data_IF_677077419272
#
_entry.id   IF_677077419272
#
_cell.length_a   1.000
_cell.length_b   1.000
_cell.length_c   1.000
_cell.angle_alpha   90.00
_cell.angle_beta   90.00
_cell.angle_gamma   90.00
#
_symmetry.space_group_name_H-M   'P 1'
#
loop_
_entity.id
_entity.type
_entity.pdbx_description
1 polymer ?
#
# COMPACT_ATOMS: atom_id res chain seq x y z
N UNK A 1 6.05 24.67 -9.46
CA UNK A 1 5.56 24.94 -10.63
C UNK A 1 4.57 26.02 -10.22
N UNK A 2 4.58 27.06 -10.99
CA UNK A 2 3.80 28.01 -11.56
C UNK A 2 2.54 27.79 -12.23
N UNK A 3 1.44 27.65 -11.53
CA UNK A 3 0.08 27.87 -12.80
C UNK A 3 -0.19 28.49 -13.79
N UNK A 4 -0.52 28.34 -14.89
CA UNK A 4 -0.46 29.66 -15.90
C UNK A 4 -2.27 29.87 -15.79
N UNK A 5 -1.96 31.50 -15.82
CA UNK A 5 -3.16 31.79 -15.47
C UNK A 5 -4.25 31.47 -13.88
N UNK A 6 -3.09 31.14 -13.02
CA UNK A 6 -3.75 31.36 -12.04
C UNK A 6 -2.43 31.89 -10.41
N UNK A 7 -3.14 31.91 -9.47
CA UNK A 7 -2.24 32.76 -8.37
C UNK A 7 -1.12 31.64 -7.74
N UNK A 8 -1.73 30.16 -8.01
CA UNK A 8 -1.48 29.41 -6.96
C UNK A 8 -0.13 28.83 -7.68
N UNK A 9 0.46 27.88 -7.15
CA UNK A 9 1.56 26.47 -7.95
C UNK A 9 1.17 25.30 -7.51
N UNK A 10 1.69 24.68 -8.44
CA UNK A 10 1.59 22.90 -8.01
C UNK A 10 2.56 22.58 -7.24
N UNK A 11 2.73 22.04 -6.04
CA UNK A 11 4.19 21.10 -5.11
C UNK A 11 3.82 19.56 -5.72
N UNK A 12 5.19 19.16 -5.91
CA UNK A 12 5.74 17.60 -5.94
C UNK A 12 6.75 17.77 -4.87
N UNK A 13 6.38 16.69 -5.20
CA UNK A 13 7.36 15.62 -3.66
C UNK A 13 8.65 14.60 -4.94
N UNK A 14 9.92 14.75 -5.00
CA UNK A 14 10.91 14.10 -5.98
C UNK A 14 11.90 13.43 -4.97
N UNK A 15 12.61 12.68 -5.67
CA UNK A 15 13.55 12.10 -5.33
C UNK A 15 14.44 12.04 -6.46
N UNK A 16 13.95 12.46 -7.45
CA UNK A 16 14.52 12.94 -8.75
C UNK A 16 14.70 14.45 -9.16
N UNK A 17 15.07 15.23 -8.11
CA UNK A 17 15.05 16.83 -8.87
C UNK A 17 16.30 17.02 -9.93
N UNK A 18 17.15 16.03 -10.31
CA UNK A 18 17.65 16.40 -11.68
C UNK A 18 17.62 16.00 -12.65
N UNK A 19 16.07 15.23 -13.03
CA UNK A 19 15.23 15.05 -14.37
C UNK A 19 14.55 16.46 -14.74
N UNK A 20 14.36 17.44 -13.65
CA UNK A 20 13.56 18.73 -14.45
C UNK A 20 12.99 18.89 -15.70
N UNK A 21 14.25 18.91 -16.02
CA UNK A 21 13.96 19.18 -17.55
C UNK A 21 13.65 18.19 -18.72
N UNK A 22 12.96 16.59 -17.95
CA UNK A 22 12.87 16.06 -18.56
C UNK A 22 11.13 15.99 -18.68
N UNK A 23 10.94 16.99 -17.94
CA UNK A 23 9.25 16.60 -17.69
C UNK A 23 8.44 16.93 -18.54
N UNK A 24 7.23 15.91 -19.16
CA UNK A 24 6.64 16.44 -20.01
C UNK A 24 5.61 16.40 -19.83
N UNK A 25 5.30 15.71 -18.48
CA UNK A 25 3.42 16.34 -17.75
C UNK A 25 3.81 16.11 -16.82
N UNK A 26 2.79 17.00 -16.33
CA UNK A 26 2.20 16.80 -14.67
C UNK A 26 1.23 15.82 -14.58
N UNK A 27 1.33 15.23 -13.46
CA UNK A 27 0.18 14.18 -13.46
C UNK A 27 -0.24 14.11 -11.68
N UNK A 28 -1.69 14.57 -11.42
CA UNK A 28 -2.37 14.77 -10.34
C UNK A 28 -3.13 13.90 -9.67
N UNK A 29 -3.11 13.37 -8.03
CA UNK A 29 -4.50 12.58 -7.94
C UNK A 29 -5.91 13.33 -8.59
N UNK A 30 -6.74 12.79 -8.85
CA UNK A 30 -7.96 13.17 -9.35
C UNK A 30 -8.26 13.37 -8.18
N UNK A 31 -8.23 13.37 -6.71
CA UNK A 31 -9.08 14.31 -5.31
C UNK A 31 -8.21 15.26 -5.20
N UNK A 32 -7.43 16.01 -5.82
CA UNK A 32 -6.65 16.57 -5.28
C UNK A 32 -7.12 18.03 -5.30
N UNK A 33 -7.13 19.15 -4.46
CA UNK A 33 -7.66 19.85 -4.13
C UNK A 33 -7.88 21.31 -5.14
N UNK A 34 -6.51 21.34 -5.70
CA UNK A 34 -6.41 22.33 -7.36
C UNK A 34 -7.46 21.96 -8.26
N UNK A 35 -7.52 21.01 -8.53
CA UNK A 35 -8.39 20.29 -9.64
C UNK A 35 -9.41 21.25 -10.17
N UNK A 36 -10.08 21.46 -9.01
CA UNK A 36 -11.63 21.82 -9.74
C UNK A 36 -11.44 23.49 -10.16
N UNK A 37 -10.32 24.48 -9.15
CA UNK A 37 -9.72 25.87 -9.36
C UNK A 37 -8.82 26.05 -10.68
N UNK A 38 -8.06 24.78 -10.90
CA UNK A 38 -7.36 25.03 -12.56
C UNK A 38 -7.67 24.79 -13.34
N UNK A 39 -9.26 23.47 -13.59
CA UNK A 39 -9.69 23.21 -14.78
C UNK A 39 -10.45 24.28 -15.72
N UNK A 40 -9.90 24.48 -16.81
CA UNK A 40 -11.21 25.31 -17.84
C UNK A 40 -12.25 24.66 -17.86
N UNK A 41 -13.26 25.76 -18.14
CA UNK A 41 -14.40 25.27 -18.07
C UNK A 41 -14.96 24.21 -19.39
N UNK A 42 -14.25 24.30 -20.36
CA UNK A 42 -13.99 23.34 -21.62
C UNK A 42 -13.62 22.04 -21.14
N UNK A 43 -12.89 21.98 -20.43
CA UNK A 43 -12.31 20.29 -19.41
C UNK A 43 -13.01 20.28 -18.46
N UNK A 44 -14.06 20.82 -17.71
CA UNK A 44 -14.86 20.73 -16.89
C UNK A 44 -15.52 19.54 -16.39
N UNK A 45 -16.29 19.16 -18.04
CA UNK A 45 -17.14 18.23 -17.93
C UNK A 45 -16.24 17.07 -17.97
N UNK A 46 -15.11 16.20 -18.92
CA UNK A 46 -14.34 15.28 -19.34
C UNK A 46 -13.79 14.96 -17.86
N UNK A 47 -13.22 16.09 -17.42
CA UNK A 47 -12.77 16.06 -15.40
C UNK A 47 -13.35 15.30 -14.40
N UNK A 48 -15.22 15.83 -14.58
CA UNK A 48 -16.02 15.41 -13.80
C UNK A 48 -16.22 14.42 -13.66
N UNK A 49 -16.30 13.41 -15.25
CA UNK A 49 -16.77 12.18 -15.67
C UNK A 49 -15.71 11.20 -15.47
N UNK A 50 -14.30 11.59 -15.37
CA UNK A 50 -13.15 10.80 -14.97
C UNK A 50 -12.87 10.52 -13.69
N UNK A 51 -13.51 11.64 -12.39
CA UNK A 51 -13.29 11.71 -11.16
C UNK A 51 -14.13 11.03 -11.14
N UNK A 52 -15.23 10.97 -11.39
CA UNK A 52 -16.68 9.94 -10.78
C UNK A 52 -16.08 8.54 -11.55
N UNK A 53 -15.40 8.20 -12.48
CA UNK A 53 -14.84 6.85 -12.88
C UNK A 53 -14.22 6.23 -11.98
N UNK A 54 -12.92 7.49 -11.24
CA UNK A 54 -11.79 7.29 -10.21
C UNK A 54 -12.65 7.11 -8.73
N UNK A 55 -13.75 7.65 -8.50
CA UNK A 55 -14.00 7.35 -7.05
C UNK A 55 -14.86 5.95 -6.50
N UNK A 56 -15.27 5.29 -7.96
CA UNK A 56 -16.20 4.07 -7.99
C UNK A 56 -14.89 3.15 -8.00
N UNK A 57 -13.74 3.67 -7.66
CA UNK A 57 -12.62 2.51 -7.37
C UNK A 57 -11.91 2.32 -6.43
N UNK A 58 -11.86 1.78 -5.78
CA UNK A 58 -10.97 1.52 -4.43
C UNK A 58 -9.68 1.83 -4.47
N UNK A 59 -8.62 2.27 -3.86
CA UNK A 59 -7.54 2.47 -4.02
C UNK A 59 -6.39 1.33 -4.05
N UNK A 60 -7.03 0.23 -3.22
CA UNK A 60 -6.49 -0.80 -3.44
C UNK A 60 -6.86 -1.84 -4.99
N UNK A 61 -7.80 -1.64 -6.04
CA UNK A 61 -7.76 -2.08 -7.10
C UNK A 61 -6.90 -1.18 -8.27
N UNK A 62 -7.03 0.46 -7.62
CA UNK A 62 -6.20 1.41 -8.31
C UNK A 62 -4.53 0.67 -8.60
N UNK A 63 -4.50 0.37 -7.24
CA UNK A 63 -3.10 -0.26 -7.49
C UNK A 63 -2.51 -1.71 -8.31
N UNK A 64 -3.62 -2.66 -7.87
CA UNK A 64 -3.63 -4.07 -8.65
C UNK A 64 -3.71 -3.70 -9.70
N UNK A 65 -4.62 -3.26 -10.22
CA UNK A 65 -5.05 -3.44 -11.76
C UNK A 65 -3.88 -2.72 -13.07
N UNK A 66 -3.19 -1.90 -12.58
CA UNK A 66 -1.90 -1.04 -13.04
C UNK A 66 -2.65 -0.75 -14.60
N UNK A 67 -4.19 -0.08 -14.88
CA UNK A 67 -4.85 0.61 -15.75
C UNK A 67 -3.74 1.71 -15.86
N UNK A 68 -3.55 2.08 -17.27
CA UNK A 68 -3.01 3.49 -17.87
C UNK A 68 -4.24 3.82 -18.23
N UNK A 69 -4.99 4.91 -17.54
CA UNK A 69 -5.89 5.76 -17.49
C UNK A 69 -5.62 7.11 -17.23
N UNK A 70 -6.30 8.28 -17.95
CA UNK A 70 -5.75 9.71 -17.50
C UNK A 70 -6.93 10.93 -18.02
N UNK A 71 -6.91 11.71 -17.82
CA UNK A 71 -8.09 12.98 -18.65
C UNK A 71 -6.55 14.23 -17.79
N UNK A 72 -6.76 15.05 -19.50
CA UNK A 72 -5.86 16.15 -19.59
C UNK A 72 -7.17 17.11 -19.03
N UNK A 73 -6.31 18.08 -18.39
CA UNK A 73 -7.65 18.79 -17.40
C UNK A 73 -7.39 20.63 -18.25
N UNK A 74 -6.73 20.72 -19.28
CA UNK A 74 -6.60 21.76 -20.40
C UNK A 74 -5.61 22.96 -19.18
N UNK A 75 -4.82 22.80 -18.25
CA UNK A 75 -3.96 23.49 -17.17
C UNK A 75 -2.65 23.35 -17.76
N UNK A 76 -2.37 24.46 -17.67
CA UNK A 76 -0.27 24.08 -17.79
C UNK A 76 -0.31 24.50 -16.56
N UNK A 77 1.79 24.01 -16.07
CA UNK A 77 2.51 24.83 -15.44
C UNK A 77 3.58 25.15 -15.79
N UNK A 78 4.27 26.05 -15.48
CA UNK A 78 5.66 26.53 -15.83
C UNK A 78 6.40 26.09 -15.09
N UNK A 79 8.04 25.35 -16.13
CA UNK A 79 8.90 24.64 -15.43
C UNK A 79 10.10 26.23 -15.31
N UNK A 80 10.45 26.15 -14.18
CA UNK A 80 10.98 26.76 -13.44
C UNK A 80 12.53 27.40 -13.36
N UNK A 81 12.83 26.81 -14.30
CA UNK A 81 14.35 26.88 -14.81
C UNK A 81 14.49 27.49 -16.33
N UNK A 82 13.77 26.42 -17.48
CA UNK A 82 13.27 26.52 -18.54
C UNK A 82 12.07 27.33 -19.31
N UNK A 83 11.29 28.16 -18.56
CA UNK A 83 10.00 28.43 -18.64
C UNK A 83 9.14 27.22 -19.62
N UNK A 84 9.52 26.59 -19.99
CA UNK A 84 8.18 25.28 -20.62
C UNK A 84 7.21 24.95 -20.28
N UNK A 85 5.86 25.23 -20.46
CA UNK A 85 4.72 24.87 -20.63
C UNK A 85 4.51 23.56 -20.02
N UNK A 86 4.21 22.81 -19.47
CA UNK A 86 3.77 21.46 -18.80
C UNK A 86 2.48 21.10 -18.74
N UNK A 87 1.91 20.66 -19.40
CA UNK A 87 0.53 19.81 -19.37
C UNK A 87 0.43 19.59 -18.08
N UNK A 88 -0.85 19.22 -17.65
CA UNK A 88 -1.33 18.74 -15.97
C UNK A 88 -2.56 18.25 -16.59
N UNK A 89 -2.19 16.30 -16.10
CA UNK A 89 -3.14 15.26 -16.44
C UNK A 89 -3.76 15.13 -14.36
N UNK A 90 -5.00 14.25 -14.69
CA UNK A 90 -5.23 13.65 -13.67
C UNK A 90 -5.24 12.35 -14.08
N UNK A 91 -4.71 11.34 -13.17
CA UNK A 91 -4.57 9.74 -13.23
C UNK A 91 -4.92 8.92 -11.83
N UNK A 92 -5.51 8.20 -12.35
CA UNK A 92 -5.85 7.37 -11.00
C UNK A 92 -4.32 6.26 -10.14
N UNK A 93 -3.44 6.51 -11.28
CA UNK A 93 -2.14 5.86 -10.63
C UNK A 93 -1.55 6.98 -9.47
N UNK A 94 -1.79 8.10 -9.71
CA UNK A 94 -1.57 9.17 -8.17
C UNK A 94 -2.26 8.96 -7.62
N UNK A 95 -1.73 8.58 -6.06
CA UNK A 95 -2.79 8.82 -5.21
C UNK A 95 -2.34 10.02 -4.16
N UNK A 96 -3.77 10.74 -3.55
CA UNK A 96 -3.53 11.98 -2.86
C UNK A 96 -3.02 11.98 -1.73
N UNK A 97 -3.15 10.80 -0.83
CA UNK A 97 -2.17 10.42 0.41
C UNK A 97 -0.73 10.08 0.21
N UNK A 98 -0.02 9.98 -1.20
CA UNK A 98 1.26 9.83 -1.24
C UNK A 98 2.15 11.39 -1.54
N UNK A 99 2.83 12.12 -0.82
CA UNK A 99 3.84 12.66 -0.91
C UNK A 99 3.01 14.54 -0.95
N UNK A 100 2.60 15.20 -2.46
CA UNK A 100 1.92 16.26 -2.47
C UNK A 100 0.50 15.70 -3.07
N UNK A 101 0.21 14.41 -3.87
CA UNK A 101 -1.06 14.45 -4.53
C UNK A 101 -0.66 14.72 -6.01
N UNK A 102 0.54 15.05 -6.25
CA UNK A 102 1.00 15.67 -7.60
C UNK A 102 2.69 15.34 -7.75
N UNK A 103 2.25 14.78 -9.58
CA UNK A 103 4.17 14.45 -9.37
C UNK A 103 4.57 14.58 -10.78
N UNK A 104 6.01 15.35 -11.04
CA UNK A 104 6.26 15.41 -12.69
C UNK A 104 6.63 14.12 -13.45
N UNK A 105 5.90 13.79 -14.34
CA UNK A 105 6.21 12.96 -15.14
C UNK A 105 7.48 12.91 -16.45
N UNK A 106 8.56 12.35 -16.60
CA UNK A 106 9.64 11.66 -16.71
C UNK A 106 9.56 11.09 -17.50
N UNK A 107 9.29 10.54 -19.00
CA UNK A 107 8.62 9.43 -19.21
C UNK A 107 10.23 8.83 -19.87
N UNK A 108 11.60 9.80 -20.26
CA UNK A 108 12.81 8.70 -20.59
C UNK A 108 13.47 8.04 -19.82
N UNK A 109 13.28 8.08 -18.26
CA UNK A 109 13.24 7.93 -16.91
C UNK A 109 12.54 7.27 -16.23
N UNK A 110 11.62 6.71 -16.38
CA UNK A 110 10.34 6.21 -15.85
C UNK A 110 9.05 5.56 -16.48
N UNK A 111 9.16 4.28 -15.88
CA UNK A 111 8.54 3.44 -16.67
C UNK A 111 7.06 3.73 -16.48
N UNK A 112 6.49 4.36 -15.65
CA UNK A 112 4.98 4.48 -15.57
C UNK A 112 4.70 5.78 -16.26
N UNK A 113 5.44 6.55 -16.27
CA UNK A 113 5.48 8.08 -17.59
C UNK A 113 6.13 8.02 -18.45
N UNK A 114 6.28 7.08 -19.31
CA UNK A 114 6.72 6.62 -20.62
C UNK A 114 5.52 6.14 -21.04
N UNK A 115 5.10 5.08 -20.53
CA UNK A 115 3.70 3.81 -21.06
C UNK A 115 2.60 5.26 -20.71
N UNK A 116 2.50 5.93 -19.68
CA UNK A 116 1.65 6.93 -19.87
C UNK A 116 1.49 8.31 -20.97
N UNK A 117 2.88 8.43 -21.22
CA UNK A 117 3.45 9.33 -22.54
C UNK A 117 3.22 8.74 -24.09
N UNK A 118 3.16 7.37 -23.61
CA UNK A 118 2.98 6.43 -25.10
C UNK A 118 1.46 6.36 -25.75
N UNK A 119 0.63 5.89 -24.48
CA UNK A 119 -0.76 6.28 -23.90
C UNK A 119 -1.49 6.95 -24.63
N UNK A 120 -0.96 8.72 -24.16
CA UNK A 120 -1.64 9.64 -24.31
C UNK A 120 -0.54 10.55 -25.87
N UNK A 121 0.02 10.17 -26.17
CA UNK A 121 0.76 10.49 -27.56
C UNK A 121 1.66 11.98 -26.73
N UNK A 122 1.97 12.11 -26.01
CA UNK A 122 2.51 12.90 -25.42
C UNK A 122 4.17 12.96 -25.74
N UNK A 123 4.19 14.02 -26.34
CA UNK A 123 6.47 13.96 -26.38
C UNK A 123 6.92 13.47 -25.00
N UNK A 124 8.29 13.18 -25.95
CA UNK A 124 9.24 12.65 -24.75
C UNK A 124 10.36 13.38 -24.79
N UNK A 125 11.19 13.52 -24.20
CA UNK A 125 12.39 14.59 -23.80
C UNK A 125 13.42 13.90 -23.60
N UNK A 126 14.35 13.54 -24.39
CA UNK A 126 15.40 12.56 -24.01
C UNK A 126 16.83 13.68 -23.28
N UNK A 127 16.46 13.58 -21.46
CA UNK A 127 17.74 14.17 -21.28
C UNK A 127 18.93 13.27 -20.85
N UNK A 128 18.98 12.00 -21.12
CA UNK A 128 20.07 11.09 -20.66
C UNK A 128 20.86 10.33 -21.86
N UNK A 129 20.61 11.43 -22.79
CA UNK A 129 21.77 10.86 -23.97
C UNK A 129 21.53 9.99 -24.64
N UNK A 130 22.04 8.91 -24.88
CA UNK A 130 22.63 7.85 -25.54
C UNK A 130 21.81 6.58 -24.35
N UNK A 131 21.61 6.47 -23.72
CA UNK A 131 21.26 5.76 -22.45
C UNK A 131 19.98 5.85 -23.08
N UNK A 132 19.14 6.44 -23.65
CA UNK A 132 17.87 6.00 -24.00
C UNK A 132 17.75 5.79 -25.17
N UNK A 133 17.22 4.69 -25.26
CA UNK A 133 16.94 4.37 -27.02
C UNK A 133 15.70 4.39 -27.53
N UNK A 134 14.57 5.20 -27.17
CA UNK A 134 13.76 5.41 -27.61
C UNK A 134 12.53 4.44 -27.33
N UNK A 135 12.38 3.15 -27.43
CA UNK A 135 11.86 2.03 -27.47
C UNK A 135 11.28 1.77 -25.66
N UNK A 136 11.87 2.36 -25.07
CA UNK A 136 11.59 1.87 -23.53
C UNK A 136 12.64 3.33 -22.40
N UNK A 137 12.00 3.06 -20.95
CA UNK A 137 12.52 3.84 -20.55
C UNK A 137 13.46 3.65 -19.70
N UNK A 138 14.88 4.33 -19.18
CA UNK A 138 15.61 3.96 -18.55
C UNK A 138 15.88 4.61 -17.42
N UNK A 139 15.92 4.28 -16.00
CA UNK A 139 15.75 4.52 -14.66
C UNK A 139 17.26 4.56 -13.94
N UNK A 140 18.20 4.70 -15.18
CA UNK A 140 19.55 4.86 -14.82
C UNK A 140 19.60 5.94 -13.94
N UNK A 141 20.60 6.08 -12.83
CA UNK A 141 21.18 7.30 -12.31
C UNK A 141 22.65 7.89 -12.50
N UNK A 142 23.31 6.40 -13.31
CA UNK A 142 24.53 6.53 -13.67
C UNK A 142 24.77 7.59 -15.50
N UNK A 143 23.83 8.02 -15.90
CA UNK A 143 23.83 8.32 -17.34
C UNK A 143 24.40 9.96 -16.70
N UNK A 144 25.01 10.63 -17.85
CA UNK A 144 25.85 12.34 -18.65
C UNK A 144 24.49 12.71 -18.88
N UNK A 145 23.71 13.59 -18.06
CA UNK A 145 22.42 14.92 -18.76
C UNK A 145 22.95 15.82 -19.91
N UNK A 146 21.79 16.00 -21.08
CA UNK A 146 21.93 16.00 -21.77
C UNK A 146 20.47 17.08 -22.30
N UNK A 147 20.12 18.07 -22.78
CA UNK A 147 19.00 18.85 -23.35
C UNK A 147 18.71 19.36 -21.64
N UNK A 148 19.56 19.90 -20.54
CA UNK A 148 19.56 19.92 -19.20
C UNK A 148 19.90 21.12 -19.03
N UNK A 149 20.32 22.37 -19.82
CA UNK A 149 20.78 23.73 -19.61
C UNK A 149 22.08 23.48 -18.46
N UNK A 150 22.03 24.19 -17.30
CA UNK A 150 23.01 24.23 -16.50
C UNK A 150 23.47 22.87 -15.99
N UNK A 151 22.91 21.49 -16.36
CA UNK A 151 23.04 20.55 -15.63
C UNK A 151 23.89 19.39 -16.59
N UNK A 152 23.91 20.36 -17.91
CA UNK A 152 24.57 19.15 -19.33
C UNK A 152 25.98 18.63 -19.05
N UNK A 153 25.99 17.57 -19.32
CA UNK A 153 27.23 17.13 -19.05
C UNK A 153 27.74 16.62 -17.47
N UNK A 154 26.80 16.66 -16.53
CA UNK A 154 26.43 16.26 -15.58
C UNK A 154 26.35 14.84 -15.32
N UNK A 155 27.32 13.90 -14.59
CA UNK A 155 26.30 12.96 -13.87
C UNK A 155 25.15 12.72 -12.91
N UNK A 156 24.05 12.52 -13.26
CA UNK A 156 22.35 12.26 -12.62
C UNK A 156 22.48 12.43 -11.16
N UNK A 157 23.16 11.28 -10.22
CA UNK A 157 23.49 11.26 -9.11
C UNK A 157 24.18 12.51 -8.49
N UNK A 158 25.00 13.16 -9.24
CA UNK A 158 25.79 14.41 -8.59
C UNK A 158 24.98 15.78 -8.93
N UNK A 159 23.97 15.59 -10.36
CA UNK A 159 22.97 16.84 -10.51
C UNK A 159 22.24 17.48 -9.47
N UNK A 160 21.76 16.01 -8.66
CA UNK A 160 20.42 16.11 -7.60
C UNK A 160 20.64 17.22 -6.33
N UNK A 161 22.39 17.33 -6.02
CA UNK A 161 22.49 18.23 -4.87
C UNK A 161 22.53 19.92 -5.50
N UNK A 162 23.05 19.99 -6.70
CA UNK A 162 22.78 20.88 -7.70
C UNK A 162 21.79 21.76 -7.49
N UNK A 163 20.73 21.05 -8.10
CA UNK A 163 19.34 20.91 -8.34
C UNK A 163 18.39 21.63 -6.87
N UNK A 164 18.49 20.69 -6.02
CA UNK A 164 18.00 21.08 -4.61
C UNK A 164 18.72 22.49 -4.21
N UNK A 165 20.09 22.74 -4.79
CA UNK A 165 20.12 23.86 -3.82
C UNK A 165 20.31 25.29 -4.71
N UNK A 166 20.14 24.88 -5.81
CA UNK A 166 19.42 25.82 -7.12
C UNK A 166 17.85 26.32 -6.41
N UNK A 167 16.90 25.37 -6.28
CA UNK A 167 15.41 25.36 -5.88
C UNK A 167 15.40 26.02 -4.24
N UNK A 168 16.14 25.74 -3.67
CA UNK A 168 16.10 26.60 -2.37
C UNK A 168 16.94 28.21 -2.50
N UNK A 169 17.79 28.20 -3.19
CA UNK A 169 18.10 29.66 -3.59
C UNK A 169 17.46 30.18 -4.39
N UNK A 170 16.22 29.69 -4.90
CA UNK A 170 15.25 30.70 -5.69
C UNK A 170 14.00 30.76 -4.88
N UNK A 171 14.17 29.91 -3.36
CA UNK A 171 12.94 29.85 -2.67
C UNK A 171 11.57 29.33 -3.64
N UNK A 172 11.57 28.54 -4.44
CA UNK A 172 10.58 27.56 -4.75
C UNK A 172 10.84 26.33 -4.48
N UNK A 173 11.86 25.59 -3.58
CA UNK A 173 11.73 24.82 -3.03
C UNK A 173 12.65 23.92 -1.96
N UNK A 174 12.57 22.86 -0.92
CA UNK A 174 13.94 22.67 0.21
C UNK A 174 13.72 21.13 -0.20
N UNK A 175 15.32 20.64 0.08
CA UNK A 175 15.72 19.53 0.78
C UNK A 175 14.84 19.00 1.60
N UNK A 176 13.96 17.97 1.77
CA UNK A 176 13.52 17.34 3.25
C UNK A 176 13.86 15.95 3.06
N UNK A 177 14.20 15.16 4.54
CA UNK A 177 14.04 13.96 4.84
C UNK A 177 12.64 13.28 4.53
N UNK A 178 12.32 12.31 3.92
CA UNK A 178 10.92 11.83 3.96
C UNK A 178 10.87 10.53 4.45
N UNK A 179 10.08 9.78 5.67
CA UNK A 179 10.24 8.97 5.52
C UNK A 179 8.91 8.29 5.00
N UNK A 180 9.56 6.61 4.22
CA UNK A 180 8.50 6.25 3.41
C UNK A 180 7.82 5.34 4.57
N UNK A 181 6.94 5.71 5.38
CA UNK A 181 6.04 5.14 5.64
C UNK A 181 4.47 5.34 5.00
N UNK A 182 3.75 4.67 5.24
CA UNK A 182 2.23 4.32 5.61
C UNK A 182 1.75 4.35 7.04
N UNK A 183 0.81 4.97 6.84
CA UNK A 183 0.14 5.28 8.42
C UNK A 183 -0.64 3.45 8.53
N UNK A 184 -0.70 2.80 9.81
CA UNK A 184 -1.32 1.50 10.18
C UNK A 184 -2.06 2.18 10.55
N UNK A 185 -3.23 1.62 9.88
CA UNK A 185 -4.65 1.46 10.88
C UNK A 185 -4.60 0.23 11.57
N UNK A 186 -5.00 0.71 13.21
CA UNK A 186 -5.65 -0.34 13.84
C UNK A 186 -6.91 -0.63 13.86
N UNK A 187 -7.38 -0.66 12.86
CA UNK A 187 -9.13 -1.05 12.57
C UNK A 187 -8.91 -1.65 11.54
N UNK A 188 -10.34 -2.68 11.67
CA UNK A 188 -10.59 -3.28 10.46
C UNK A 188 -12.24 -3.60 10.45
N UNK A 189 -12.64 -2.90 8.85
CA UNK A 189 -14.09 -3.32 8.66
C UNK A 189 -14.31 -4.60 8.42
N UNK A 190 -14.65 -5.10 9.76
CA UNK A 190 -14.92 -6.66 9.66
C UNK A 190 -15.88 -6.91 10.96
N UNK A 191 -16.61 -7.79 11.08
CA UNK A 191 -17.39 -8.59 11.95
C UNK A 191 -16.44 -8.59 13.34
N UNK A 192 -15.75 -9.99 13.27
CA UNK A 192 -15.14 -11.00 13.52
C UNK A 192 -13.66 -9.80 13.87
N UNK A 193 -13.83 -9.67 15.20
CA UNK A 193 -12.66 -8.84 15.61
C UNK A 193 -12.99 -8.27 17.51
N UNK A 194 -12.21 -7.91 18.39
CA UNK A 194 -12.56 -7.15 19.28
C UNK A 194 -12.87 -5.83 19.22
N UNK A 195 -14.04 -5.06 19.53
CA UNK A 195 -15.14 -4.43 19.51
C UNK A 195 -14.10 -3.33 20.39
N UNK A 196 -13.86 -2.14 19.56
CA UNK A 196 -13.58 -0.72 20.16
C UNK A 196 -14.33 -0.40 21.32
N UNK A 197 -14.23 -0.04 22.68
CA UNK A 197 -15.25 0.53 23.35
C UNK A 197 -15.42 2.05 23.42
N UNK A 198 -15.54 2.67 22.57
CA UNK A 198 -15.70 4.07 21.79
C UNK A 198 -16.83 3.95 21.44
N UNK A 199 -17.06 5.46 22.28
CA UNK A 199 -18.79 5.87 21.04
C UNK A 199 -18.33 7.40 20.47
N UNK A 200 -18.88 7.99 19.50
CA UNK A 200 -18.55 9.12 18.30
C UNK A 200 -20.01 9.99 18.86
N UNK A 201 -19.07 11.13 19.44
CA UNK A 201 -20.16 12.49 19.48
C UNK A 201 -19.19 13.53 18.93
N UNK A 202 -20.09 14.28 18.06
CA UNK A 202 -20.01 15.20 16.82
C UNK A 202 -18.32 14.93 16.54
N UNK A 203 -18.24 13.98 15.70
CA UNK A 203 -16.77 13.45 15.23
C UNK A 203 -15.39 13.26 16.17
N UNK A 204 -15.67 13.11 17.46
CA UNK A 204 -14.72 13.06 18.44
C UNK A 204 -15.18 11.56 19.06
N UNK A 205 -14.30 10.70 19.40
CA UNK A 205 -14.27 9.43 19.88
C UNK A 205 -13.99 9.48 21.64
N UNK A 206 -14.89 9.09 22.02
CA UNK A 206 -15.42 8.73 23.78
C UNK A 206 -14.62 7.83 24.12
N UNK A 207 -14.42 7.16 25.26
CA UNK A 207 -14.47 5.86 25.83
C UNK A 207 -15.46 5.82 25.81
N UNK A 208 -16.14 4.54 26.25
CA UNK A 208 -17.44 4.09 27.21
C UNK A 208 -16.86 3.93 28.64
N UNK A 209 -18.58 3.94 29.23
CA UNK A 209 -17.96 3.59 31.07
C UNK A 209 -17.97 2.20 30.93
N UNK A 210 -16.78 2.10 31.90
CA UNK A 210 -16.40 0.67 32.73
C UNK A 210 -17.18 -0.10 33.15
N UNK A 211 -18.15 0.41 33.11
CA UNK A 211 -19.90 -0.27 33.54
C UNK A 211 -20.41 -0.94 32.43
N UNK A 212 -20.15 -0.29 31.21
CA UNK A 212 -20.71 -0.92 30.05
C UNK A 212 -19.74 -2.41 29.27
N UNK A 213 -18.85 -2.38 29.98
CA UNK A 213 -17.45 -3.08 29.99
C UNK A 213 -18.04 -4.73 30.48
N UNK A 214 -17.65 -5.86 29.95
CA UNK A 214 -17.22 -6.21 28.15
C UNK A 214 -17.91 -5.66 26.88
N UNK A 215 -17.97 -4.87 26.53
CA UNK A 215 -18.29 -4.87 25.04
C UNK A 215 -18.72 -5.40 24.04
N UNK A 216 -19.56 -6.36 24.03
CA UNK A 216 -19.72 -7.50 23.69
C UNK A 216 -20.29 -7.70 22.00
N UNK A 217 -19.55 -8.00 20.83
CA UNK A 217 -20.37 -8.30 19.38
C UNK A 217 -21.41 -8.89 19.36
N UNK A 218 -22.55 -8.09 18.76
CA UNK A 218 -23.85 -8.40 18.71
C UNK A 218 -24.13 -9.32 17.52
N UNK A 219 -24.99 -10.30 17.92
CA UNK A 219 -25.92 -11.59 17.40
C UNK A 219 -26.07 -10.44 15.53
N UNK A 220 -26.26 -10.99 14.55
CA UNK A 220 -25.83 -10.45 13.11
C UNK A 220 -26.52 -11.88 12.59
N UNK A 221 -27.51 -11.52 11.25
CA UNK A 221 -27.78 -12.81 10.44
C UNK A 221 -27.14 -12.61 8.88
N UNK A 222 -26.21 -11.40 8.74
CA UNK A 222 -25.57 -11.63 7.64
C UNK A 222 -24.56 -10.39 8.25
N UNK A 223 -23.23 -11.03 7.41
CA UNK A 223 -22.09 -10.09 7.52
C UNK A 223 -21.88 -9.23 6.19
N UNK A 224 -22.46 -8.72 6.04
CA UNK A 224 -22.37 -7.11 4.57
C UNK A 224 -21.51 -6.44 5.21
N UNK A 225 -20.50 -5.37 4.26
CA UNK A 225 -20.26 -4.05 5.00
C UNK A 225 -21.22 -3.47 4.80
N UNK A 226 -21.00 -2.25 5.62
CA UNK A 226 -21.91 -1.39 5.53
C UNK A 226 -21.91 -0.43 4.00
N UNK A 227 -23.25 0.54 4.10
CA UNK A 227 -22.86 0.85 2.65
C UNK A 227 -22.12 1.85 2.18
N UNK A 228 -21.40 2.14 2.87
CA UNK A 228 -20.04 3.40 2.40
C UNK A 228 -19.00 2.43 2.62
N UNK A 229 -18.48 1.39 2.71
CA UNK A 229 -17.43 0.47 2.92
C UNK A 229 -17.52 0.34 4.49
N UNK A 230 -18.35 0.52 5.75
CA UNK A 230 -18.05 0.18 6.56
C UNK A 230 -18.03 -1.48 6.99
N UNK A 231 -17.68 -1.19 8.48
CA UNK A 231 -17.77 -3.25 8.62
C UNK A 231 -19.50 -3.27 9.02
N UNK A 232 -19.58 -4.25 8.95
CA UNK A 232 -20.78 -5.18 9.67
C UNK A 232 -21.69 -4.36 10.27
N UNK A 233 -20.73 -3.38 11.35
CA UNK A 233 -21.81 -3.31 12.70
C UNK A 233 -22.65 -1.96 12.20
N UNK A 234 -22.22 -1.29 10.91
CA UNK A 234 -22.51 -0.43 10.16
C UNK A 234 -24.43 -0.50 10.35
N UNK A 235 -24.11 -1.56 10.04
CA UNK A 235 -26.19 -2.58 9.29
C UNK A 235 -26.81 -2.85 10.79
N UNK A 236 -26.54 -2.23 11.97
CA UNK A 236 -27.26 -2.78 13.15
C UNK A 236 -27.77 -1.73 13.63
N UNK A 237 -28.96 -1.38 13.83
CA UNK A 237 -29.52 -0.23 14.15
C UNK A 237 -29.17 0.15 15.76
N UNK A 238 -29.35 -0.83 16.91
CA UNK A 238 -29.02 -1.00 17.85
C UNK A 238 -27.70 -0.27 18.21
N UNK A 239 -26.84 -0.66 17.67
CA UNK A 239 -25.21 -0.17 17.52
C UNK A 239 -25.21 1.21 16.95
N UNK A 240 -25.87 1.46 15.73
CA UNK A 240 -25.96 2.76 15.31
C UNK A 240 -26.29 3.76 16.61
N UNK A 241 -27.69 3.33 17.29
CA UNK A 241 -28.24 4.21 18.17
C UNK A 241 -27.49 4.73 19.26
N UNK A 242 -26.32 3.51 19.41
CA UNK A 242 -25.84 3.69 20.90
C UNK A 242 -24.09 4.92 20.39
N UNK A 243 -24.35 4.84 18.98
CA UNK A 243 -22.63 5.76 17.88
C UNK A 243 -21.54 4.58 18.42
N UNK A 244 -21.69 3.81 18.95
CA UNK A 244 -20.27 2.96 18.72
C UNK A 244 -19.35 2.44 17.57
N UNK A 245 -18.07 2.43 17.76
CA UNK A 245 -17.49 2.47 16.50
C UNK A 245 -17.65 1.27 15.98
N UNK A 246 -17.99 1.32 14.42
CA UNK A 246 -18.78 0.23 13.76
C UNK A 246 -17.13 -0.42 12.83
N UNK A 247 -15.67 -0.33 13.10
CA UNK A 247 -14.49 -1.11 13.23
C UNK A 247 -14.53 -1.61 14.24
N UNK A 248 -13.96 -3.30 14.14
CA UNK A 248 -13.24 -3.62 14.95
C UNK A 248 -11.49 -4.06 15.09
N UNK A 249 -11.11 -4.25 15.99
CA UNK A 249 -9.62 -4.18 16.01
C UNK A 249 -9.24 -5.31 15.06
N UNK A 250 -7.87 -5.11 15.00
CA UNK A 250 -7.11 -6.14 14.15
C UNK A 250 -7.20 -7.71 15.02
N UNK A 251 -7.13 -8.86 13.98
CA UNK A 251 -7.84 -10.33 14.74
C UNK A 251 -5.97 -10.43 15.30
N UNK A 252 -5.17 -9.64 15.62
CA UNK A 252 -3.85 -9.80 16.44
C UNK A 252 -4.39 -9.10 17.82
N UNK A 253 -4.95 -8.26 17.62
CA UNK A 253 -4.80 -7.56 19.16
C UNK A 253 -4.72 -7.81 20.52
N UNK A 254 -5.82 -8.92 20.64
CA UNK A 254 -5.90 -9.80 22.12
C UNK A 254 -4.77 -10.71 21.89
N UNK A 255 -4.39 -11.39 20.81
CA UNK A 255 -3.34 -12.05 20.96
C UNK A 255 -1.05 -11.42 20.87
N UNK A 256 -2.06 -9.91 20.58
CA UNK A 256 -0.44 -9.62 20.53
C UNK A 256 0.11 -9.66 22.17
N UNK A 257 -0.71 -9.08 23.10
CA UNK A 257 -0.45 -8.97 24.63
C UNK A 257 -0.51 -10.57 25.32
N UNK A 258 -0.59 -11.73 25.09
CA UNK A 258 -1.01 -13.06 25.75
C UNK A 258 0.40 -13.41 26.49
N UNK A 259 1.07 -13.06 26.57
CA UNK A 259 2.38 -13.62 27.43
C UNK A 259 2.52 -12.21 28.64
N UNK A 260 2.08 -11.51 28.37
CA UNK A 260 1.59 -10.81 29.49
C UNK A 260 1.13 -11.10 30.60
N UNK A 261 -0.42 -11.31 29.99
CA UNK A 261 -1.57 -12.50 30.92
C UNK A 261 -0.92 -13.41 31.19
N UNK A 262 0.42 -14.20 30.82
CA UNK A 262 0.49 -15.56 31.31
C UNK A 262 1.09 -14.96 32.28
N UNK A 263 1.84 -13.93 32.64
CA UNK A 263 2.41 -13.62 33.95
C UNK A 263 1.73 -13.50 35.18
N UNK A 264 0.49 -13.67 34.80
CA UNK A 264 -0.67 -13.63 35.80
C UNK A 264 -2.03 -13.77 35.99
N UNK A 265 -1.98 -14.89 35.84
CA UNK A 265 -3.28 -15.90 34.69
C UNK A 265 -4.46 -15.81 35.86
N UNK A 266 -4.32 -15.77 37.25
CA UNK A 266 -5.45 -15.72 38.24
C UNK A 266 -6.08 -14.47 39.10
N UNK A 267 -5.43 -13.18 37.83
CA UNK A 267 -5.93 -11.96 38.16
C UNK A 267 -7.03 -11.75 37.41
N UNK A 268 -7.62 -11.36 38.42
CA UNK A 268 -9.19 -11.03 37.73
C UNK A 268 -9.42 -9.67 37.93
N UNK A 269 -8.47 -8.46 38.40
CA UNK A 269 -8.66 -6.81 38.15
C UNK A 269 -7.45 -6.59 37.48
N UNK A 270 -7.13 -7.04 36.73
CA UNK A 270 -5.60 -6.50 35.74
C UNK A 270 -5.40 -7.78 35.01
N UNK A 271 -4.93 -6.85 33.39
CA UNK A 271 -4.38 -8.17 32.65
C UNK A 271 -2.95 -8.79 33.13
N UNK A 272 -2.58 -8.31 34.02
CA UNK A 272 -1.20 -8.73 34.93
C UNK A 272 -0.82 -7.13 36.24
N UNK A 273 -0.52 -7.88 37.35
CA UNK A 273 0.07 -7.09 38.13
C UNK A 273 1.24 -6.75 37.67
N UNK A 274 1.84 -5.31 38.08
CA UNK A 274 3.15 -4.90 37.83
C UNK A 274 4.09 -5.14 38.53
N UNK A 275 4.09 -5.84 40.07
CA UNK A 275 4.88 -6.79 40.54
C UNK A 275 5.12 -8.34 39.54
N UNK A 276 4.52 -8.74 39.30
CA UNK A 276 4.04 -9.80 38.28
C UNK A 276 5.29 -9.58 36.79
N UNK A 277 4.89 -8.45 36.09
CA UNK A 277 5.98 -7.93 34.94
C UNK A 277 6.93 -7.86 35.30
N UNK A 278 7.42 -7.21 36.31
CA UNK A 278 8.75 -6.59 36.70
C UNK A 278 9.86 -7.99 37.42
N UNK A 279 8.85 -8.88 37.72
CA UNK A 279 9.68 -10.04 38.23
C UNK A 279 10.15 -11.19 36.64
N UNK A 280 8.99 -11.04 36.60
CA UNK A 280 9.18 -12.40 34.75
C UNK A 280 9.78 -11.04 33.59
N UNK A 281 9.42 -9.97 33.64
CA UNK A 281 10.12 -9.14 32.47
C UNK A 281 10.02 -9.52 31.45
N UNK A 282 10.87 -9.20 30.24
CA UNK A 282 10.77 -9.59 28.82
C UNK A 282 11.10 -11.16 28.87
N UNK A 283 10.40 -11.42 27.84
CA UNK A 283 10.97 -13.05 27.44
C UNK A 283 11.93 -13.23 26.71
N UNK A 284 12.57 -13.96 27.30
CA UNK A 284 13.67 -14.38 27.17
C UNK A 284 14.09 -15.15 25.72
N UNK A 285 13.29 -15.96 25.10
CA UNK A 285 13.24 -16.43 23.95
C UNK A 285 12.09 -16.66 23.29
N UNK A 286 11.62 -15.99 22.09
CA UNK A 286 10.69 -16.02 21.44
C UNK A 286 10.73 -16.49 20.10
N UNK A 287 9.95 -17.62 19.88
CA UNK A 287 9.86 -18.73 18.68
C UNK A 287 8.80 -18.61 17.73
N UNK A 288 9.14 -18.32 16.80
CA UNK A 288 7.80 -17.62 15.62
C UNK A 288 8.27 -17.57 14.15
N UNK A 289 7.23 -18.01 13.20
CA UNK A 289 7.52 -17.93 11.72
C UNK A 289 7.90 -16.38 11.13
N UNK A 290 8.26 -16.27 10.14
CA UNK A 290 8.56 -14.95 9.17
C UNK A 290 6.88 -14.36 9.08
N UNK A 291 5.64 -15.34 9.06
CA UNK A 291 4.82 -15.16 8.76
C UNK A 291 3.96 -14.32 9.53
N UNK A 292 4.25 -14.44 10.84
CA UNK A 292 4.01 -13.25 12.34
C UNK A 292 4.80 -11.96 12.17
N UNK A 293 5.71 -11.99 11.44
CA UNK A 293 6.23 -10.39 11.50
C UNK A 293 5.68 -9.25 11.83
N UNK A 294 4.34 -8.72 10.68
CA UNK A 294 3.69 -7.43 10.61
C UNK A 294 2.98 -7.81 11.44
N UNK A 295 2.11 -9.05 11.43
CA UNK A 295 1.01 -9.11 12.10
C UNK A 295 0.41 -9.17 13.78
N UNK A 296 1.63 -10.20 13.84
CA UNK A 296 1.55 -10.16 15.71
C UNK A 296 2.86 -9.59 16.43
N UNK A 297 3.66 -9.29 15.67
CA UNK A 297 5.31 -9.04 16.26
C UNK A 297 5.34 -7.35 16.31
N UNK A 298 4.89 -7.11 15.28
CA UNK A 298 4.36 -5.34 15.37
C UNK A 298 3.65 -5.16 16.66
N UNK A 299 2.55 -5.77 16.75
CA UNK A 299 1.49 -5.48 17.43
C UNK A 299 1.75 -5.72 18.86
N UNK A 300 2.40 -7.11 18.82
CA UNK A 300 3.09 -7.13 20.56
C UNK A 300 4.40 -6.24 20.91
N UNK A 301 5.34 -5.69 20.22
CA UNK A 301 6.24 -3.97 20.43
C UNK A 301 5.11 -2.97 20.63
N UNK A 302 4.16 -2.55 20.23
CA UNK A 302 3.20 -1.62 19.93
C UNK A 302 2.28 -1.74 21.30
N UNK A 303 1.87 -2.85 21.78
CA UNK A 303 1.16 -3.07 23.00
C UNK A 303 1.89 -2.74 24.18
N UNK A 304 3.54 -3.46 24.13
CA UNK A 304 4.24 -3.13 25.10
C UNK A 304 4.71 -1.94 25.08
N UNK A 305 5.19 -1.18 24.11
CA UNK A 305 5.51 0.34 24.45
C UNK A 305 4.30 1.26 24.96
N UNK A 306 3.28 0.77 24.67
CA UNK A 306 2.04 1.73 25.62
C UNK A 306 1.51 1.28 26.78
N UNK A 307 1.84 0.26 27.29
CA UNK A 307 1.73 -0.43 28.24
C UNK A 307 2.75 0.36 29.26
N UNK A 308 4.20 0.08 29.05
CA UNK A 308 4.69 0.60 29.53
C UNK A 308 4.86 2.32 29.50
N UNK A 309 4.54 2.87 28.04
CA UNK A 309 3.84 4.72 28.74
C UNK A 309 3.35 5.02 29.49
N UNK A 310 2.62 4.22 29.58
CA UNK A 310 1.34 4.16 30.94
C UNK A 310 1.57 4.07 31.97
N UNK A 311 2.57 3.19 32.26
CA UNK A 311 3.41 3.16 33.70
C UNK A 311 2.64 1.49 34.04
N UNK A 312 1.96 0.50 33.31
CA UNK A 312 1.35 -0.63 33.73
C UNK A 312 2.81 -1.70 33.40
N UNK A 313 3.62 -1.70 32.66
CA UNK A 313 4.86 -2.63 32.74
C UNK A 313 5.98 -1.58 33.03
N UNK A 314 7.49 -2.68 33.64
CA UNK A 314 8.68 -2.42 33.66
C UNK A 314 9.07 -2.31 32.34
N UNK A 315 9.21 -2.73 31.19
CA UNK A 315 9.77 -2.51 30.30
C UNK A 315 9.36 -2.31 28.80
N UNK A 316 9.82 -1.72 27.69
CA UNK A 316 9.29 -1.39 26.77
C UNK A 316 9.88 -1.97 25.40
N UNK A 317 10.19 -3.02 25.50
CA UNK A 317 10.60 -4.14 24.22
C UNK A 317 10.23 -5.65 24.97
N UNK A 318 9.11 -6.34 24.31
CA UNK A 318 8.24 -7.46 24.42
C UNK A 318 9.34 -8.92 24.92
N UNK A 319 10.41 -8.82 23.83
CA UNK A 319 11.18 -10.08 23.52
C UNK A 319 12.56 -9.48 23.54
N UNK A 320 13.43 -10.44 24.73
CA UNK A 320 15.22 -10.05 24.61
C UNK A 320 15.61 -10.50 23.45
N UNK A 321 15.13 -12.08 22.86
CA UNK A 321 15.32 -12.57 21.48
C UNK A 321 14.59 -13.26 20.76
N UNK A 322 14.68 -12.96 19.48
CA UNK A 322 13.43 -13.31 18.28
C UNK A 322 14.87 -14.64 17.44
N UNK A 323 14.09 -15.54 17.98
CA UNK A 323 14.40 -16.77 16.43
C UNK A 323 13.09 -17.07 15.60
N UNK A 324 13.32 -17.17 14.40
CA UNK A 324 12.11 -17.27 13.25
C UNK A 324 13.27 -18.51 12.54
N UNK A 325 12.92 -19.40 13.22
CA UNK A 325 12.71 -20.85 12.73
C UNK A 325 12.86 -20.88 10.61
N UNK A 326 12.46 -20.33 9.90
CA UNK A 326 11.83 -20.41 8.93
C UNK A 326 10.46 -21.24 8.48
N UNK A 327 10.29 -21.17 7.66
CA UNK A 327 8.45 -22.07 6.75
C UNK A 327 8.95 -23.08 6.69
N UNK A 328 8.30 -23.70 7.28
CA UNK A 328 7.78 -26.00 7.41
C UNK A 328 7.50 -25.70 5.43
N UNK A 329 8.32 -26.38 4.96
CA UNK A 329 8.46 -26.77 3.45
C UNK A 329 7.81 -28.20 3.56
N UNK A 330 6.66 -28.75 2.72
CA UNK A 330 5.78 -30.03 1.94
C UNK A 330 6.86 -29.93 0.77
N UNK A 331 6.91 -31.60 0.35
CA UNK A 331 7.09 -31.76 -0.99
C UNK A 331 5.40 -31.76 -1.70
N UNK A 332 5.44 -30.78 -2.78
CA UNK A 332 4.22 -30.98 -3.87
C UNK A 332 4.70 -31.62 -5.22
N UNK A 333 3.58 -32.45 -5.04
CA UNK A 333 3.60 -32.88 -6.52
C UNK A 333 2.23 -32.86 -7.53
N UNK A 334 2.75 -32.77 -8.92
CA UNK A 334 1.75 -32.56 -9.53
C UNK A 334 1.59 -32.95 -10.90
N UNK A 335 0.19 -33.26 -11.38
CA UNK A 335 -0.25 -33.79 -12.94
C UNK A 335 -0.39 -32.42 -13.78
N UNK A 336 -0.37 -32.61 -14.53
CA UNK A 336 -0.67 -31.52 -16.07
C UNK A 336 -1.88 -31.98 -16.47
N UNK A 337 -2.86 -31.24 -16.30
CA UNK A 337 -4.01 -31.69 -17.13
C UNK A 337 -3.90 -30.36 -18.42
N UNK A 338 -4.39 -31.47 -19.67
CA UNK A 338 -4.27 -30.28 -20.98
C UNK A 338 -5.86 -29.56 -20.89
N UNK A 339 -5.98 -28.48 -21.02
CA UNK A 339 -6.82 -27.66 -20.99
C UNK A 339 -8.37 -27.77 -21.34
N UNK A 340 -9.53 -27.62 -20.21
CA UNK A 340 -10.24 -28.23 -21.34
C UNK A 340 -11.05 -29.32 -21.99
N UNK A 341 -10.32 -30.43 -21.40
CA UNK A 341 -10.29 -32.38 -21.13
C UNK A 341 -9.81 -32.65 -20.09
N UNK A 342 -10.03 -34.13 -19.92
CA UNK A 342 -10.18 -35.09 -19.33
C UNK A 342 -8.69 -35.68 -19.05
N UNK A 343 -7.73 -35.54 -20.31
CA UNK A 343 -6.22 -35.90 -20.90
C UNK A 343 -5.28 -35.31 -19.95
N UNK A 344 -3.92 -36.25 -19.25
CA UNK A 344 -2.93 -35.72 -18.45
C UNK A 344 -1.75 -36.11 -19.44
N UNK A 345 -0.48 -35.25 -19.21
CA UNK A 345 0.58 -35.58 -20.29
C UNK A 345 1.76 -35.65 -18.75
N UNK A 346 2.83 -35.77 -19.23
CA UNK A 346 3.60 -36.04 -18.54
C UNK A 346 4.24 -34.52 -18.04
N UNK A 347 5.10 -34.61 -17.14
CA UNK A 347 6.22 -32.93 -16.95
C UNK A 347 6.74 -32.89 -18.03
N UNK A 348 7.30 -33.93 -18.69
CA UNK A 348 8.23 -33.73 -19.77
C UNK A 348 7.58 -33.08 -21.44
N UNK A 349 5.88 -33.59 -21.70
CA UNK A 349 5.49 -32.65 -22.40
C UNK A 349 3.93 -31.76 -22.13
N UNK A 350 4.39 -31.02 -21.17
CA UNK A 350 3.83 -29.85 -21.06
C UNK A 350 4.12 -28.82 -21.87
N UNK A 351 4.94 -28.54 -22.13
CA UNK A 351 5.54 -27.49 -22.91
C UNK A 351 4.64 -27.70 -24.34
N UNK A 352 4.89 -28.35 -24.28
CA UNK A 352 3.85 -29.17 -25.93
C UNK A 352 2.12 -28.47 -25.74
N UNK A 353 1.90 -28.04 -24.78
CA UNK A 353 0.57 -28.71 -24.52
C UNK A 353 -0.60 -27.16 -23.68
N UNK A 354 -1.14 -26.66 -23.46
CA UNK A 354 -1.32 -25.63 -22.32
C UNK A 354 -2.32 -26.43 -21.53
N UNK A 355 -1.47 -26.32 -20.26
CA UNK A 355 -1.88 -27.49 -19.38
C UNK A 355 -2.18 -26.56 -18.25
N UNK A 356 -3.30 -27.30 -16.81
CA UNK A 356 -3.38 -26.96 -15.80
C UNK A 356 -2.29 -27.70 -14.96
N UNK A 357 -1.59 -27.01 -14.15
CA UNK A 357 -0.76 -27.99 -13.41
C UNK A 357 -2.09 -28.22 -11.70
N UNK A 358 -1.91 -29.66 -11.32
CA UNK A 358 -3.08 -29.48 -10.69
C UNK A 358 -2.25 -30.54 -9.20
N UNK A 359 -2.65 -29.89 -8.25
CA UNK A 359 -1.94 -30.92 -6.97
C UNK A 359 -2.65 -32.30 -7.04
N UNK A 360 -1.58 -33.12 -6.46
CA UNK A 360 -1.32 -34.62 -6.12
C UNK A 360 -1.09 -34.88 -4.87
N UNK A 361 -1.95 -36.17 -4.07
CA UNK A 361 -1.85 -36.43 -2.97
C UNK A 361 0.18 -37.37 -3.07
N UNK A 362 0.69 -37.00 -2.21
CA UNK A 362 2.56 -37.53 -2.52
C UNK A 362 2.42 -38.80 -1.98
N UNK A 363 1.44 -39.04 -1.82
CA UNK A 363 1.10 -40.86 -1.04
C UNK A 363 1.71 -41.35 -2.14
N UNK A 364 0.51 -41.12 -3.15
CA UNK A 364 0.63 -41.52 -4.45
C UNK A 364 1.34 -41.57 -5.67
N UNK A 365 2.70 -41.08 -5.53
CA UNK A 365 3.80 -40.61 -6.30
C UNK A 365 4.83 -41.27 -5.51
N UNK A 366 5.35 -42.20 -6.59
CA UNK A 366 6.91 -42.81 -5.95
C UNK A 366 8.32 -41.95 -7.18
N UNK A 367 8.75 -41.09 -6.35
CA UNK A 367 9.94 -40.37 -7.04
C UNK A 367 9.55 -39.44 -7.65
N UNK A 368 9.03 -39.98 -9.25
CA UNK A 368 8.36 -39.02 -10.74
C UNK A 368 7.34 -39.88 -11.14
N UNK A 369 7.13 -41.15 -10.50
CA UNK A 369 6.33 -41.83 -11.45
C UNK A 369 4.78 -41.67 -10.26
N UNK A 370 3.50 -41.49 -11.29
CA UNK A 370 2.48 -41.85 -10.74
C UNK A 370 1.81 -42.74 -10.68
N UNK A 371 1.17 -43.56 -9.02
CA UNK A 371 0.62 -44.01 -9.20
C UNK A 371 -1.31 -44.22 -9.92
N UNK A 372 -1.67 -44.58 -11.12
CA UNK A 372 -2.63 -44.71 -11.82
C UNK A 372 -3.59 -45.24 -11.23
N UNK A 373 -3.56 -45.88 -10.63
CA UNK A 373 -5.37 -46.61 -10.04
C UNK A 373 -5.41 -45.97 -8.70
N UNK A 374 -4.38 -45.68 -8.12
CA UNK A 374 -4.42 -45.04 -6.72
C UNK A 374 -5.03 -43.71 -6.88
N UNK A 375 -4.37 -42.76 -8.59
CA UNK A 375 -5.10 -41.40 -8.67
C UNK A 375 -6.34 -41.22 -8.71
N UNK A 376 -6.97 -42.49 -9.68
CA UNK A 376 -8.09 -42.60 -10.14
C UNK A 376 -9.48 -42.36 -9.05
N UNK A 377 -8.55 -43.59 -7.97
CA UNK A 377 -9.44 -43.88 -6.53
C UNK A 377 -9.18 -42.65 -6.07
N UNK A 378 -8.26 -41.60 -5.83
CA UNK A 378 -8.25 -40.15 -4.93
C UNK A 378 -9.13 -39.53 -5.74
N UNK A 379 -9.37 -39.36 -7.13
CA UNK A 379 -10.01 -38.24 -7.47
C UNK A 379 -10.68 -38.56 -8.94
N UNK A 380 -11.98 -39.00 -8.75
CA UNK A 380 -12.63 -39.81 -9.56
C UNK A 380 -13.03 -39.26 -10.68
N UNK A 381 -13.11 -37.85 -10.47
CA UNK A 381 -12.95 -36.82 -11.28
C UNK A 381 -12.66 -36.05 -12.32
N UNK A 382 -11.41 -36.63 -12.32
CA UNK A 382 -10.17 -36.05 -12.82
C UNK A 382 -9.96 -36.66 -14.13
#
# INVERSE_FOLDING_TARGET
FAIQGHAGSLKVYTTRPDTIFGVNCMVVAPEHALIESITPTTHKAAVAEYIGYVKSRSERERIAEKKITGCFTGAYVTNPFNNALIPVWISEYVLAGYGTGAIMAVPCGDDRAFKFAQHFNIPITNIIGDAYNGEEANPTKEAILSNSDFLNGIVQKDAIAIVAKKLEAMGIGKSKINYRMRDAAFSRQRYWGEPFPIKWKDGIAYPISEKELPLLLPTVDNYSPGPEGEGPLANIAAWKAENYETNTMPGFAGSSWYFLRYMDTANDTAFCSRKASDYWGQVDLYIGGTEHAVGHLLYSRMWTKVLFDLGHIGFDEPFKKLLNQGMIQGSSRFVYRIRGTQKFVSSGLKQAHEVDALHVDVNIVDGVELDREAFTKWKPDY
#
